data_IF_594753958125
#
_entry.id   IF_594753958125
#
_cell.length_a   1.000
_cell.length_b   1.000
_cell.length_c   1.000
_cell.angle_alpha   90.00
_cell.angle_beta   90.00
_cell.angle_gamma   90.00
#
_symmetry.space_group_name_H-M   'P 1'
#
loop_
_entity.id
_entity.type
_entity.pdbx_description
1 polymer ?
#
# COMPACT_ATOMS: atom_id res chain seq x y z
N UNK A 1 8.96 3.37 0.65
CA UNK A 1 8.92 4.11 1.72
C UNK A 1 10.35 3.50 3.17
N UNK A 2 10.97 2.62 2.25
CA UNK A 2 12.40 2.10 3.28
C UNK A 2 13.11 3.79 3.23
N UNK A 3 13.39 4.50 2.69
CA UNK A 3 14.35 5.43 3.25
C UNK A 3 13.75 6.14 4.26
N UNK A 4 12.71 6.78 4.40
CA UNK A 4 12.16 7.19 5.22
C UNK A 4 12.10 6.30 6.95
N UNK A 5 11.91 5.52 6.92
CA UNK A 5 11.95 4.25 8.12
C UNK A 5 14.03 4.15 8.22
N UNK A 6 14.69 4.24 7.48
CA UNK A 6 16.00 4.18 7.51
C UNK A 6 16.26 5.56 7.93
N UNK A 7 16.05 6.81 7.75
CA UNK A 7 16.52 8.12 8.39
C UNK A 7 15.96 7.97 9.35
N UNK A 8 14.89 7.37 10.09
CA UNK A 8 14.15 7.34 11.21
C UNK A 8 15.13 6.98 12.33
N UNK A 9 15.49 5.73 11.89
CA UNK A 9 16.31 5.11 12.71
C UNK A 9 17.41 5.43 13.24
N UNK A 10 18.10 6.23 11.84
CA UNK A 10 19.54 7.02 11.78
C UNK A 10 19.49 7.98 12.78
N UNK A 11 18.12 8.85 12.72
CA UNK A 11 17.74 9.88 13.91
C UNK A 11 17.50 9.36 15.22
N UNK A 12 16.80 8.01 15.44
CA UNK A 12 16.91 7.67 16.45
C UNK A 12 17.87 7.53 17.53
N UNK A 13 19.35 6.58 16.49
CA UNK A 13 19.88 6.28 17.04
C UNK A 13 21.46 7.56 17.66
N UNK A 14 21.12 8.41 16.42
CA UNK A 14 21.89 10.32 17.03
C UNK A 14 21.12 10.49 18.12
N UNK A 15 20.04 10.60 18.03
CA UNK A 15 19.60 11.35 19.70
C UNK A 15 19.87 10.62 21.15
N UNK A 16 19.80 8.91 20.59
CA UNK A 16 20.11 8.05 21.72
C UNK A 16 21.79 8.13 22.36
N UNK A 17 22.36 8.63 20.75
CA UNK A 17 24.15 8.74 21.10
C UNK A 17 24.42 10.05 22.24
N UNK A 18 23.35 11.07 21.21
CA UNK A 18 23.67 12.26 22.05
C UNK A 18 22.95 12.14 23.51
N UNK A 19 22.16 11.67 24.11
CA UNK A 19 21.53 11.29 25.27
C UNK A 19 22.38 10.82 26.17
N UNK A 20 23.34 9.78 25.93
CA UNK A 20 24.40 9.07 26.78
C UNK A 20 25.69 9.77 26.65
N UNK A 21 25.53 10.77 26.13
CA UNK A 21 26.33 11.75 26.06
C UNK A 21 26.63 12.70 27.21
N UNK A 22 27.72 13.05 28.33
CA UNK A 22 27.99 14.20 29.10
C UNK A 22 27.37 15.55 28.42
N UNK A 23 25.91 15.97 29.20
CA UNK A 23 25.13 17.24 28.38
C UNK A 23 26.32 18.38 28.93
N UNK A 24 27.03 18.49 30.06
CA UNK A 24 27.69 19.46 30.12
C UNK A 24 29.03 19.44 28.91
N UNK A 25 29.72 18.58 28.42
CA UNK A 25 30.30 19.30 27.36
C UNK A 25 29.48 18.59 26.41
N UNK A 26 28.51 18.19 26.01
CA UNK A 26 27.82 18.95 24.80
C UNK A 26 27.49 20.80 24.62
N UNK A 27 27.03 21.19 25.63
CA UNK A 27 27.00 22.65 26.06
C UNK A 27 27.78 23.11 25.47
N UNK A 28 29.56 22.58 26.53
CA UNK A 28 30.86 23.98 26.05
C UNK A 28 30.73 23.60 24.71
N UNK A 29 30.87 22.27 23.95
CA UNK A 29 31.16 22.15 22.30
C UNK A 29 30.09 23.04 21.43
N UNK A 30 28.59 22.43 21.64
CA UNK A 30 27.57 23.06 20.73
C UNK A 30 26.97 24.44 21.09
N UNK A 31 27.06 25.15 22.45
CA UNK A 31 26.11 26.33 22.58
C UNK A 31 26.97 27.11 23.58
N UNK A 32 28.01 26.70 23.79
CA UNK A 32 28.88 28.08 24.41
C UNK A 32 29.44 29.26 24.10
N UNK A 33 29.61 28.82 22.36
CA UNK A 33 30.08 30.06 21.68
C UNK A 33 29.46 31.08 21.14
N UNK A 34 27.85 30.98 21.14
CA UNK A 34 26.95 31.52 20.97
C UNK A 34 26.78 33.10 22.29
N UNK A 35 27.21 32.68 23.14
CA UNK A 35 27.26 33.63 24.32
C UNK A 35 28.42 34.01 24.71
N UNK A 36 28.20 35.69 24.94
CA UNK A 36 29.30 36.46 24.91
C UNK A 36 30.19 36.52 26.67
N UNK A 37 29.24 35.74 27.30
CA UNK A 37 30.13 35.04 28.92
C UNK A 37 29.28 33.75 28.91
N UNK A 38 30.03 32.81 28.06
CA UNK A 38 29.57 31.25 28.56
C UNK A 38 29.43 30.42 30.24
N UNK A 39 30.32 31.28 31.19
CA UNK A 39 30.39 30.49 32.25
C UNK A 39 29.20 31.00 33.39
N UNK A 40 28.88 32.77 33.14
CA UNK A 40 27.49 33.24 33.82
C UNK A 40 26.10 32.49 32.73
N UNK A 41 26.22 31.66 31.84
CA UNK A 41 24.61 31.18 31.55
C UNK A 41 24.68 29.67 31.15
N UNK A 42 25.73 29.16 31.94
CA UNK A 42 25.48 27.33 32.27
C UNK A 42 24.74 27.05 32.73
N UNK A 43 23.51 26.16 31.83
CA UNK A 43 22.61 25.75 32.50
C UNK A 43 22.50 25.04 33.56
N UNK A 44 21.47 24.87 34.67
CA UNK A 44 21.79 24.30 36.05
C UNK A 44 21.20 22.82 35.63
N UNK A 45 21.82 21.49 37.00
CA UNK A 45 21.54 20.12 36.34
C UNK A 45 20.72 19.60 36.44
N UNK A 46 19.09 20.35 36.96
CA UNK A 46 18.14 19.80 36.65
C UNK A 46 17.81 20.37 34.62
N UNK A 47 18.14 21.56 34.78
CA UNK A 47 17.88 21.62 32.64
C UNK A 47 18.67 20.74 32.02
N UNK A 48 19.96 20.03 32.50
CA UNK A 48 20.65 18.76 31.44
C UNK A 48 20.21 17.77 32.00
N UNK A 49 19.39 17.36 32.86
CA UNK A 49 18.51 16.39 33.10
C UNK A 49 17.11 16.02 32.22
N UNK A 50 16.82 17.36 32.30
CA UNK A 50 15.44 17.45 31.13
C UNK A 50 15.94 17.41 29.71
N UNK A 51 17.02 18.01 29.53
CA UNK A 51 17.89 17.83 27.79
C UNK A 51 17.75 16.51 27.85
N UNK A 52 18.49 16.21 28.54
CA UNK A 52 18.93 14.26 28.22
C UNK A 52 17.76 13.76 28.56
N UNK A 53 16.31 13.67 29.11
CA UNK A 53 14.96 13.30 28.87
C UNK A 53 14.74 13.84 27.74
N UNK A 54 14.43 14.73 27.19
CA UNK A 54 14.10 14.92 26.02
C UNK A 54 14.83 14.63 24.88
N UNK A 55 15.83 13.94 24.85
CA UNK A 55 16.55 13.41 23.63
C UNK A 55 16.16 12.29 23.46
N UNK A 56 16.42 11.27 24.94
CA UNK A 56 15.81 10.06 24.94
C UNK A 56 14.33 9.81 24.74
N UNK A 57 13.35 10.57 25.11
CA UNK A 57 11.88 10.43 24.44
C UNK A 57 11.80 10.67 22.98
N UNK A 58 13.04 11.65 22.43
CA UNK A 58 13.04 12.00 21.25
C UNK A 58 13.48 10.67 20.12
N UNK A 59 14.41 10.11 20.68
CA UNK A 59 14.83 9.18 19.98
C UNK A 59 13.44 8.35 20.37
N UNK A 60 12.28 7.70 21.00
CA UNK A 60 11.94 6.43 21.28
C UNK A 60 10.40 7.25 20.87
N UNK A 61 10.77 8.45 20.19
CA UNK A 61 9.29 8.86 19.50
C UNK A 61 9.63 8.48 17.91
N UNK A 62 10.95 8.71 17.71
CA UNK A 62 11.23 8.67 16.20
C UNK A 62 11.10 7.19 15.77
N UNK A 63 11.50 6.00 16.83
CA UNK A 63 11.18 4.37 16.72
C UNK A 63 9.45 4.50 16.81
N UNK A 64 8.62 5.37 17.24
CA UNK A 64 7.31 5.28 16.87
C UNK A 64 7.02 5.09 15.76
N UNK A 65 7.71 6.49 15.41
CA UNK A 65 7.43 6.59 14.06
C UNK A 65 7.75 5.91 13.08
N UNK A 66 8.87 5.44 13.17
CA UNK A 66 9.18 4.42 12.17
C UNK A 66 8.04 3.03 12.16
N UNK A 67 7.78 2.61 13.06
CA UNK A 67 7.13 1.92 13.28
C UNK A 67 5.95 1.74 12.90
N UNK A 68 4.97 3.09 12.58
CA UNK A 68 3.81 3.31 12.49
C UNK A 68 3.70 3.41 10.76
N UNK A 69 5.14 3.70 10.25
CA UNK A 69 5.21 4.00 8.55
C UNK A 69 5.51 2.54 8.21
N UNK A 70 6.08 1.57 8.67
CA UNK A 70 6.64 0.35 8.34
C UNK A 70 5.08 -0.58 8.50
N UNK A 71 3.83 -0.04 9.70
CA UNK A 71 3.09 -0.98 9.79
C UNK A 71 2.16 -0.61 8.33
N UNK A 72 2.18 0.71 8.36
CA UNK A 72 1.34 1.12 6.97
C UNK A 72 1.55 1.28 5.72
N UNK A 73 3.09 0.62 5.65
CA UNK A 73 3.72 0.01 4.33
C UNK A 73 3.55 -1.58 4.37
N UNK A 74 3.48 -2.19 5.39
CA UNK A 74 3.34 -3.52 5.34
C UNK A 74 1.83 -3.85 5.19
N UNK A 75 0.91 -2.96 5.52
CA UNK A 75 -0.29 -2.86 5.42
C UNK A 75 -0.96 -2.78 3.62
N UNK A 76 0.17 -2.20 2.78
CA UNK A 76 -0.38 -1.66 1.52
C UNK A 76 0.50 -2.94 0.46
N UNK A 77 1.12 -3.90 1.04
CA UNK A 77 1.88 -4.65 0.11
C UNK A 77 1.10 -6.02 0.13
N UNK A 78 0.44 -6.13 -0.69
CA UNK A 78 -0.56 -7.57 -0.83
C UNK A 78 0.23 -8.64 -1.49
N UNK A 79 0.42 -9.74 -0.64
CA UNK A 79 0.90 -10.95 -1.28
C UNK A 79 0.13 -11.72 -2.46
N UNK A 80 0.94 -12.54 -3.03
CA UNK A 80 -0.05 -13.38 -4.24
C UNK A 80 -1.08 -13.91 -3.87
N UNK A 81 -1.38 -14.47 -2.78
CA UNK A 81 -2.58 -15.13 -1.75
C UNK A 81 -3.54 -13.77 -2.16
N UNK A 82 -3.12 -12.86 -1.51
CA UNK A 82 -3.97 -11.23 -1.38
C UNK A 82 -4.64 -11.24 -2.78
N UNK A 83 -3.70 -11.28 -4.21
CA UNK A 83 -3.98 -10.42 -5.42
C UNK A 83 -4.82 -12.02 -5.69
N UNK A 84 -4.64 -12.40 -5.91
CA UNK A 84 -5.26 -13.67 -6.12
C UNK A 84 -6.58 -13.94 -5.66
N UNK A 85 -6.64 -13.48 -4.13
CA UNK A 85 -8.12 -13.44 -3.36
C UNK A 85 -8.98 -12.29 -4.37
N UNK A 86 -8.38 -11.22 -4.05
CA UNK A 86 -9.11 -10.39 -5.23
C UNK A 86 -9.54 -10.26 -6.66
N UNK A 87 -8.70 -10.79 -7.35
CA UNK A 87 -8.95 -11.25 -8.95
C UNK A 87 -9.60 -12.14 -8.34
N UNK A 88 -10.12 -13.87 -7.05
CA UNK A 88 -11.40 -14.28 -7.49
C UNK A 88 -12.26 -13.72 -6.77
N UNK A 89 -12.43 -12.47 -6.44
CA UNK A 89 -13.53 -12.58 -6.17
C UNK A 89 -14.31 -11.49 -7.02
N UNK A 90 -13.56 -10.51 -7.98
CA UNK A 90 -13.90 -9.89 -9.17
C UNK A 90 -14.31 -11.02 -9.87
N UNK A 91 -13.67 -11.57 -9.65
CA UNK A 91 -14.30 -13.19 -11.05
C UNK A 91 -15.34 -13.50 -10.64
N UNK A 92 -15.00 -13.90 -9.27
CA UNK A 92 -16.80 -14.12 -9.02
C UNK A 92 -18.01 -13.52 -9.07
N UNK A 93 -17.97 -11.76 -9.28
CA UNK A 93 -18.63 -10.80 -8.86
C UNK A 93 -19.13 -10.79 -10.54
N UNK A 94 -18.11 -11.18 -11.57
CA UNK A 94 -18.57 -11.59 -12.72
C UNK A 94 -18.81 -12.24 -13.66
N UNK A 95 -18.91 -13.47 -12.89
CA UNK A 95 -19.55 -14.40 -13.09
C UNK A 95 -20.92 -14.49 -12.99
N UNK A 96 -21.41 -14.07 -13.62
CA UNK A 96 -22.88 -13.55 -13.66
C UNK A 96 -24.02 -14.67 -14.41
N UNK A 97 -23.63 -15.61 -14.97
CA UNK A 97 -24.09 -16.83 -15.81
C UNK A 97 -24.54 -16.47 -16.88
N UNK A 98 -25.72 -16.63 -17.75
CA UNK A 98 -26.71 -16.15 -18.85
C UNK A 98 -27.40 -14.87 -18.29
N UNK A 99 -27.00 -13.88 -19.00
CA UNK A 99 -27.62 -12.71 -18.65
C UNK A 99 -28.13 -12.01 -20.14
N UNK A 100 -29.87 -11.70 -19.68
CA UNK A 100 -30.53 -10.95 -21.13
C UNK A 100 -29.97 -9.93 -21.93
N UNK A 101 -29.94 -10.10 -23.11
CA UNK A 101 -29.31 -9.11 -23.98
C UNK A 101 -27.81 -9.09 -24.03
N UNK A 102 -27.38 -8.15 -25.45
CA UNK A 102 -26.14 -8.30 -26.08
C UNK A 102 -24.81 -7.94 -25.22
N UNK A 103 -23.92 -8.83 -24.54
CA UNK A 103 -23.26 -8.87 -24.06
C UNK A 103 -22.04 -7.90 -24.38
N UNK A 104 -21.31 -6.85 -24.14
CA UNK A 104 -20.32 -5.99 -24.34
C UNK A 104 -19.35 -6.02 -23.68
N UNK A 105 -18.07 -6.69 -24.74
CA UNK A 105 -16.45 -6.77 -23.91
C UNK A 105 -15.90 -5.29 -23.64
N UNK A 106 -16.53 -4.02 -23.62
CA UNK A 106 -16.11 -2.86 -23.46
C UNK A 106 -16.89 -2.84 -21.86
N UNK A 107 -18.14 -3.28 -21.76
CA UNK A 107 -19.12 -3.60 -20.57
C UNK A 107 -18.02 -4.19 -19.48
N UNK A 108 -17.91 -5.32 -19.66
CA UNK A 108 -17.35 -6.24 -18.81
C UNK A 108 -15.79 -5.58 -18.62
N UNK A 109 -15.05 -4.98 -19.46
CA UNK A 109 -14.28 -3.81 -18.47
C UNK A 109 -14.20 -3.25 -17.67
N UNK A 110 -15.12 -2.61 -17.92
CA UNK A 110 -15.60 -1.81 -17.12
C UNK A 110 -15.95 -2.19 -15.65
N UNK A 111 -16.45 -2.91 -15.38
CA UNK A 111 -17.14 -4.58 -14.44
C UNK A 111 -15.86 -4.90 -14.00
N UNK A 112 -14.83 -5.12 -14.75
CA UNK A 112 -13.36 -5.31 -14.09
C UNK A 112 -13.06 -4.81 -13.47
N UNK A 113 -12.69 -3.26 -14.04
CA UNK A 113 -12.45 -2.30 -13.60
C UNK A 113 -12.90 -2.07 -12.06
N UNK A 114 -14.28 -1.94 -11.89
CA UNK A 114 -15.11 -1.68 -11.11
C UNK A 114 -14.62 -2.73 -9.78
N UNK A 115 -15.01 -4.13 -9.73
CA UNK A 115 -14.97 -4.97 -8.81
C UNK A 115 -13.07 -5.13 -8.44
N UNK A 116 -12.24 -5.31 -9.43
CA UNK A 116 -11.25 -5.31 -9.06
C UNK A 116 -10.82 -3.72 -7.93
N UNK A 117 -10.75 -2.66 -8.31
CA UNK A 117 -11.05 -1.41 -7.36
C UNK A 117 -11.88 -1.39 -5.42
N UNK A 118 -12.94 -2.27 -6.23
CA UNK A 118 -13.75 -2.30 -4.34
C UNK A 118 -13.07 -3.84 -3.76
N UNK A 119 -12.75 -4.66 -4.12
CA UNK A 119 -12.11 -5.64 -3.62
C UNK A 119 -10.84 -5.24 -3.07
N UNK A 120 -10.13 -4.65 -4.46
CA UNK A 120 -8.64 -4.32 -4.27
C UNK A 120 -8.07 -2.93 -2.99
N UNK A 121 -9.52 -2.36 -2.46
CA UNK A 121 -9.31 -1.15 -1.49
C UNK A 121 -8.04 -0.27 -2.06
N UNK A 122 -7.57 -0.10 -3.76
CA UNK A 122 -6.86 0.82 -3.91
C UNK A 122 -5.11 0.27 -3.56
N UNK A 123 -5.00 -1.14 -3.06
CA UNK A 123 -3.33 -2.08 -3.22
C UNK A 123 -3.18 -2.74 -4.30
N UNK A 124 -4.15 -2.96 -5.40
CA UNK A 124 -4.34 -3.70 -6.39
C UNK A 124 -4.41 -2.75 -7.71
N UNK A 125 -3.73 -2.97 -7.90
CA UNK A 125 -3.19 -2.49 -9.44
C UNK A 125 -3.43 -3.44 -10.80
N UNK A 126 -4.37 -3.04 -11.82
CA UNK A 126 -4.89 -3.74 -13.01
C UNK A 126 -4.51 -3.38 -14.25
N UNK A 127 -3.97 -4.03 -15.37
CA UNK A 127 -4.16 -3.28 -16.24
C UNK A 127 -4.72 -4.46 -17.33
N UNK A 128 -5.20 -3.71 -18.52
CA UNK A 128 -5.53 -4.65 -19.67
C UNK A 128 -4.14 -5.02 -20.66
N UNK A 129 -4.17 -6.45 -20.71
CA UNK A 129 -2.82 -7.03 -21.60
C UNK A 129 -3.78 -6.92 -22.82
N UNK A 130 -5.20 -7.34 -22.91
CA UNK A 130 -5.71 -7.28 -24.61
C UNK A 130 -6.45 -8.59 -24.70
N UNK A 131 -7.29 -8.69 -25.77
CA UNK A 131 -8.36 -10.03 -25.72
C UNK A 131 -8.61 -10.45 -24.91
N UNK A 132 -9.21 -9.76 -23.42
CA UNK A 132 -9.86 -10.14 -22.68
C UNK A 132 -9.48 -10.33 -21.39
N UNK A 133 -7.97 -10.83 -21.09
CA UNK A 133 -7.10 -10.34 -20.29
C UNK A 133 -6.51 -9.51 -19.54
N UNK A 134 -6.25 -9.80 -18.29
CA UNK A 134 -6.13 -8.38 -17.03
C UNK A 134 -4.88 -9.27 -16.16
N UNK A 135 -3.84 -8.39 -16.24
CA UNK A 135 -3.27 -8.69 -15.21
C UNK A 135 -3.36 -7.81 -13.73
N UNK A 136 -3.17 -8.69 -12.49
CA UNK A 136 -3.23 -7.31 -11.82
C UNK A 136 -1.91 -8.03 -10.67
N UNK A 137 -1.66 -6.70 -10.29
CA UNK A 137 -0.54 -6.83 -9.45
C UNK A 137 -0.37 -5.87 -7.94
N UNK A 138 0.05 -6.28 -7.27
CA UNK A 138 0.35 -5.71 -5.56
C UNK A 138 0.55 -3.84 -6.42
N UNK A 139 0.46 -3.01 -5.31
CA UNK A 139 0.72 -1.51 -5.73
C UNK A 139 2.42 -1.70 -6.13
N UNK A 140 3.51 -1.87 -5.85
CA UNK A 140 4.84 -2.46 -6.23
C UNK A 140 5.05 -2.90 -7.78
N UNK A 141 3.97 -3.43 -8.46
CA UNK A 141 4.05 -3.95 -9.56
C UNK A 141 4.58 -5.74 -9.32
N UNK A 142 4.45 -6.29 -7.99
CA UNK A 142 4.97 -7.07 -7.69
C UNK A 142 3.75 -8.59 -7.48
N UNK A 143 4.31 -9.65 -7.49
CA UNK A 143 2.75 -10.91 -7.36
C UNK A 143 1.59 -11.11 -8.71
N UNK A 144 2.27 -10.85 -9.84
CA UNK A 144 1.15 -10.59 -10.91
C UNK A 144 0.30 -11.87 -10.70
N UNK A 145 -1.02 -12.11 -11.44
CA UNK A 145 -2.13 -12.54 -11.18
C UNK A 145 -2.71 -12.24 -12.80
N UNK A 146 -2.74 -13.44 -13.75
CA UNK A 146 -3.63 -13.25 -14.80
C UNK A 146 -5.30 -13.33 -14.77
N UNK A 147 -6.28 -12.51 -14.76
CA UNK A 147 -7.58 -12.63 -14.73
C UNK A 147 -7.68 -12.46 -16.32
N UNK A 148 -8.48 -13.42 -16.89
CA UNK A 148 -9.56 -13.58 -18.27
C UNK A 148 -10.52 -13.77 -18.22
N UNK A 149 -11.63 -12.95 -18.93
CA UNK A 149 -13.07 -12.57 -18.82
C UNK A 149 -13.12 -12.78 -20.81
N UNK A 150 -14.01 -13.90 -20.42
CA UNK A 150 -14.75 -14.05 -22.06
C UNK A 150 -16.21 -14.08 -21.79
N UNK A 151 -16.46 -12.92 -23.09
CA UNK A 151 -17.78 -12.80 -23.20
C UNK A 151 -18.95 -13.67 -24.25
N UNK A 152 -19.35 -14.81 -24.34
CA UNK A 152 -19.56 -15.44 -25.15
C UNK A 152 -21.08 -14.73 -25.59
N UNK A 153 -21.59 -14.82 -26.66
CA UNK A 153 -22.98 -14.03 -27.11
C UNK A 153 -23.92 -15.28 -27.22
N UNK A 154 -25.34 -15.73 -27.69
CA UNK A 154 -25.95 -16.11 -27.95
C UNK A 154 -27.49 -15.47 -28.77
N UNK A 155 -27.22 -16.13 -29.93
CA UNK A 155 -28.63 -15.52 -30.26
C UNK A 155 -29.41 -16.80 -30.59
N UNK A 156 -31.00 -16.52 -30.26
CA UNK A 156 -32.08 -17.64 -30.29
C UNK A 156 -32.85 -17.50 -30.90
N UNK A 157 -33.03 -17.53 -32.36
CA UNK A 157 -33.94 -17.24 -33.40
C UNK A 157 -34.89 -18.31 -33.30
N UNK A 158 -35.30 -19.20 -32.77
CA UNK A 158 -36.35 -20.44 -32.21
C UNK A 158 -37.59 -19.24 -31.91
N UNK A 159 -38.48 -19.41 -32.59
CA UNK A 159 -39.73 -18.73 -32.49
C UNK A 159 -40.45 -18.80 -30.76
N UNK A 160 -40.03 -19.13 -29.83
CA UNK A 160 -40.56 -19.14 -28.22
C UNK A 160 -40.64 -17.79 -27.53
N UNK A 161 -41.52 -17.93 -26.83
CA UNK A 161 -41.74 -16.34 -25.89
C UNK A 161 -40.40 -16.00 -25.12
N UNK A 162 -38.66 -16.13 -25.59
CA UNK A 162 -37.62 -16.27 -24.81
C UNK A 162 -37.34 -14.93 -25.26
N UNK A 163 -36.20 -14.53 -24.97
CA UNK A 163 -35.32 -13.75 -25.20
C UNK A 163 -34.31 -13.59 -25.74
N UNK A 164 -34.36 -12.77 -27.36
CA UNK A 164 -33.96 -13.58 -28.30
C UNK A 164 -32.44 -13.38 -28.40
N UNK A 165 -31.55 -11.96 -27.20
CA UNK A 165 -30.45 -12.28 -26.99
C UNK A 165 -30.00 -12.43 -25.84
N UNK A 166 -29.23 -13.34 -25.64
CA UNK A 166 -27.97 -13.62 -24.50
C UNK A 166 -26.58 -13.49 -24.75
N UNK A 167 -26.07 -13.30 -23.16
CA UNK A 167 -24.60 -13.13 -23.41
C UNK A 167 -24.31 -14.39 -21.90
N UNK A 168 -23.15 -14.78 -21.73
CA UNK A 168 -22.90 -15.39 -20.81
C UNK A 168 -21.01 -14.95 -20.29
N UNK A 169 -20.84 -14.48 -19.20
CA UNK A 169 -19.60 -13.76 -18.84
C UNK A 169 -18.95 -15.19 -18.31
N UNK A 170 -17.34 -15.79 -18.46
CA UNK A 170 -17.18 -16.59 -18.22
C UNK A 170 -15.48 -16.24 -17.50
N UNK A 171 -14.95 -16.22 -16.38
CA UNK A 171 -13.86 -15.65 -15.70
C UNK A 171 -12.76 -16.91 -15.22
N UNK A 172 -11.70 -16.80 -15.49
CA UNK A 172 -10.56 -17.81 -15.23
C UNK A 172 -9.64 -16.85 -14.65
N UNK A 173 -8.60 -17.66 -13.21
CA UNK A 173 -7.71 -16.39 -12.55
C UNK A 173 -6.45 -17.64 -12.58
N UNK A 174 -5.51 -17.19 -13.22
CA UNK A 174 -4.44 -18.00 -13.03
C UNK A 174 -3.11 -17.47 -12.26
N UNK A 175 -2.29 -17.71 -11.78
CA UNK A 175 -1.17 -17.26 -11.04
C UNK A 175 0.09 -17.00 -11.80
N UNK A 176 0.41 -15.93 -11.92
CA UNK A 176 1.55 -15.32 -13.13
C UNK A 176 1.26 -14.18 -14.17
N UNK A 177 1.98 -13.74 -15.00
CA UNK A 177 1.84 -12.47 -15.96
C UNK A 177 0.94 -13.32 -17.10
N UNK A 178 -0.25 -12.22 -17.74
CA UNK A 178 -0.36 -12.50 -18.95
C UNK A 178 0.61 -12.25 -20.09
#
# INVERSE_FOLDING_TARGET
MTALIVMCFLLAAVFFALGCMDQRKLYWKLTSWQYRRPEANEPSDAAYALNRFGMFLGAVMMLVLAAVVNAADASSTYSTAQVRSVASSAASELDQGTQSGIGSSYRASSDVYDAVNEHGGGNVKIRSVGGGEYELTNRDGENPVCLTVTVDNDLNIGGGIGEPWSHSVSTSVNVGSC
#
